data_IF_523846774840
#
_entry.id   IF_523846774840
#
_cell.length_a   1.000
_cell.length_b   1.000
_cell.length_c   1.000
_cell.angle_alpha   90.00
_cell.angle_beta   90.00
_cell.angle_gamma   90.00
#
_symmetry.space_group_name_H-M   'P 1'
#
loop_
_entity.id
_entity.type
_entity.pdbx_description
1 polymer ?
#
# COMPACT_ATOMS: atom_id res chain seq x y z
N UNK A 1 -29.73 32.05 1.62
CA UNK A 1 -28.39 32.12 1.40
C UNK A 1 -28.13 30.89 1.47
N UNK A 2 -27.88 29.61 0.51
CA UNK A 2 -26.79 28.49 0.94
C UNK A 2 -25.44 28.58 1.04
N UNK A 3 -24.87 28.71 2.24
CA UNK A 3 -23.46 28.43 2.68
C UNK A 3 -22.84 26.76 1.52
N UNK A 4 -22.43 27.24 0.35
CA UNK A 4 -21.70 26.01 -0.58
C UNK A 4 -20.31 25.96 0.71
N UNK A 5 -20.65 25.33 1.44
CA UNK A 5 -19.37 24.16 2.49
C UNK A 5 -18.50 23.91 1.34
N UNK A 6 -17.75 24.69 0.69
CA UNK A 6 -16.45 24.37 -0.29
C UNK A 6 -15.81 22.73 0.73
N UNK A 7 -16.40 21.43 0.03
CA UNK A 7 -15.92 20.25 1.10
C UNK A 7 -14.63 20.51 0.79
N UNK A 8 -13.10 21.20 1.42
CA UNK A 8 -11.70 20.75 1.14
C UNK A 8 -11.47 19.19 0.51
N UNK A 9 -11.48 19.64 -0.71
CA UNK A 9 -10.72 18.34 -1.27
C UNK A 9 -9.64 17.53 -0.39
N UNK A 10 -9.97 16.30 0.20
CA UNK A 10 -8.60 15.45 1.19
C UNK A 10 -7.46 15.44 -0.42
N UNK A 11 -6.72 16.02 0.17
CA UNK A 11 -5.08 15.70 -0.48
C UNK A 11 -4.38 14.15 -0.65
N UNK A 12 -3.91 13.73 -1.76
CA UNK A 12 -3.91 12.29 -1.55
C UNK A 12 -2.53 12.35 -2.70
N UNK A 13 -1.61 11.30 -1.69
CA UNK A 13 -0.16 11.23 -2.70
C UNK A 13 -0.51 9.47 -2.74
N UNK A 14 -0.51 9.07 -4.15
CA UNK A 14 -0.44 7.22 -4.32
C UNK A 14 0.80 7.23 -4.17
N UNK A 15 1.62 6.05 -3.47
CA UNK A 15 2.58 5.64 -3.33
C UNK A 15 2.87 4.73 -4.19
N UNK A 16 2.82 3.66 -5.27
CA UNK A 16 2.88 2.31 -5.88
C UNK A 16 4.66 2.25 -6.16
N UNK A 17 4.57 0.66 -5.16
CA UNK A 17 6.34 0.04 -5.19
C UNK A 17 6.59 -0.86 -6.08
N UNK A 18 7.27 -0.77 -6.88
CA UNK A 18 7.51 -1.97 -7.89
C UNK A 18 8.56 -2.15 -8.26
N UNK A 19 8.61 -3.48 -8.69
CA UNK A 19 10.11 -4.16 -8.57
C UNK A 19 10.39 -4.22 -10.41
N UNK A 20 10.81 -3.29 -11.46
CA UNK A 20 10.71 -3.52 -12.63
C UNK A 20 9.50 -3.44 -12.87
N UNK A 21 9.20 -3.97 -14.44
CA UNK A 21 8.01 -4.96 -14.86
C UNK A 21 7.41 -5.90 -14.93
N UNK A 22 6.79 -5.84 -13.37
CA UNK A 22 6.14 -7.47 -13.37
C UNK A 22 5.18 -7.43 -13.83
N UNK A 23 4.52 -8.92 -14.05
CA UNK A 23 3.39 -9.32 -14.85
C UNK A 23 1.93 -8.47 -14.73
N UNK A 24 1.76 -8.31 -12.87
CA UNK A 24 0.52 -7.62 -12.59
C UNK A 24 0.41 -5.95 -12.79
N UNK A 25 1.27 -5.47 -12.80
CA UNK A 25 1.81 -3.86 -12.82
C UNK A 25 1.29 -3.17 -14.09
N UNK A 26 0.95 -3.35 -15.49
CA UNK A 26 0.06 -2.93 -16.06
C UNK A 26 -1.47 -3.25 -15.58
N UNK A 27 -1.82 -3.93 -15.38
CA UNK A 27 -3.40 -4.07 -14.67
C UNK A 27 -3.49 -3.00 -13.15
N UNK A 28 -2.44 -3.39 -12.61
CA UNK A 28 -2.58 -1.97 -11.25
C UNK A 28 -2.83 -0.57 -11.82
N UNK A 29 -1.70 -0.37 -12.37
CA UNK A 29 -1.52 1.01 -13.68
C UNK A 29 -2.70 1.75 -13.95
N UNK A 30 -3.55 0.83 -14.82
CA UNK A 30 -4.77 0.85 -14.89
C UNK A 30 -5.97 1.00 -14.46
N UNK A 31 -6.16 0.38 -13.13
CA UNK A 31 -6.98 0.54 -12.08
C UNK A 31 -6.75 1.84 -11.68
N UNK A 32 -5.68 2.39 -11.51
CA UNK A 32 -5.43 3.66 -10.69
C UNK A 32 -5.92 4.68 -12.02
N UNK A 33 -5.38 4.10 -13.24
CA UNK A 33 -5.83 5.92 -14.24
C UNK A 33 -7.59 5.64 -14.08
N UNK A 34 -8.21 4.28 -13.79
CA UNK A 34 -9.74 4.28 -13.90
C UNK A 34 -10.20 4.77 -12.79
N UNK A 35 -9.80 5.20 -11.89
CA UNK A 35 -9.98 5.32 -10.66
C UNK A 35 -11.27 6.69 -10.51
N UNK A 36 -12.36 6.94 -10.01
CA UNK A 36 -13.60 7.86 -9.73
C UNK A 36 -12.85 9.53 -9.15
N UNK A 37 -11.81 8.98 -8.27
CA UNK A 37 -11.13 9.64 -7.92
C UNK A 37 -9.59 9.78 -7.83
N UNK A 38 -8.96 10.53 -8.57
CA UNK A 38 -7.62 11.05 -8.75
C UNK A 38 -6.94 11.55 -7.81
N UNK A 39 -5.54 10.74 -7.28
CA UNK A 39 -4.63 11.33 -6.89
C UNK A 39 -4.24 12.83 -7.00
N UNK A 40 -3.45 13.66 -6.47
CA UNK A 40 -3.52 14.89 -6.61
C UNK A 40 -1.82 14.38 -6.89
N UNK A 41 -0.89 13.37 -6.83
CA UNK A 41 0.37 13.06 -7.20
C UNK A 41 0.70 11.49 -7.28
N UNK A 42 1.07 11.16 -8.08
CA UNK A 42 1.64 9.49 -8.09
C UNK A 42 3.21 8.91 -8.49
N UNK A 43 3.25 8.62 -7.48
CA UNK A 43 5.11 8.18 -7.26
C UNK A 43 4.94 6.94 -7.18
N UNK A 44 5.48 6.38 -8.87
CA UNK A 44 6.17 4.59 -9.06
C UNK A 44 7.27 4.73 -8.49
N UNK A 45 7.51 3.81 -7.53
CA UNK A 45 8.98 3.73 -6.87
C UNK A 45 9.44 2.27 -7.30
N UNK A 46 10.48 2.47 -7.82
CA UNK A 46 10.97 1.29 -8.94
C UNK A 46 12.50 0.34 -8.14
N UNK A 47 11.98 -0.36 -7.46
CA UNK A 47 13.18 -0.82 -6.29
C UNK A 47 14.70 -1.65 -6.96
N UNK A 48 13.83 -1.90 -8.82
CA UNK A 48 15.10 -3.25 -9.19
C UNK A 48 15.37 -1.92 -10.41
N UNK A 49 16.52 -0.50 -10.38
CA UNK A 49 16.88 0.27 -11.04
C UNK A 49 17.95 -0.27 -11.51
N UNK A 50 17.88 -1.02 -12.73
CA UNK A 50 18.65 -1.20 -13.94
C UNK A 50 18.05 0.19 -15.04
N UNK A 51 18.76 0.10 -16.12
CA UNK A 51 18.55 1.16 -17.15
C UNK A 51 17.71 0.83 -18.10
N UNK A 52 17.57 -0.67 -18.21
CA UNK A 52 16.75 -0.92 -19.27
C UNK A 52 15.01 -1.04 -18.34
N UNK A 53 15.09 -1.56 -17.16
CA UNK A 53 14.05 -2.05 -16.50
C UNK A 53 13.52 -0.79 -16.23
N UNK A 54 14.12 0.74 -16.18
CA UNK A 54 13.34 1.51 -16.04
C UNK A 54 12.84 2.26 -16.79
N UNK A 55 13.75 2.30 -18.44
CA UNK A 55 13.15 2.85 -19.67
C UNK A 55 11.30 1.59 -19.93
N UNK A 56 11.89 1.21 -19.43
CA UNK A 56 10.35 0.04 -20.17
C UNK A 56 9.60 0.54 -18.73
N UNK A 57 9.85 0.43 -17.92
CA UNK A 57 8.54 1.13 -16.69
C UNK A 57 7.98 2.62 -17.25
N UNK A 58 9.19 3.72 -17.42
CA UNK A 58 8.61 4.61 -17.86
C UNK A 58 7.68 4.74 -19.35
N UNK A 59 8.11 3.85 -20.18
CA UNK A 59 6.78 3.27 -21.40
C UNK A 59 5.75 2.88 -20.72
N UNK A 60 5.61 2.46 -19.71
CA UNK A 60 4.33 1.52 -19.19
C UNK A 60 3.83 2.80 -18.69
N UNK A 61 4.13 3.13 -17.20
CA UNK A 61 3.49 4.42 -17.08
C UNK A 61 2.66 5.60 -17.77
N UNK A 62 3.24 5.35 -19.17
CA UNK A 62 2.85 6.89 -19.65
C UNK A 62 1.87 5.80 -20.95
N UNK A 63 2.01 4.71 -21.48
CA UNK A 63 1.15 3.81 -22.19
C UNK A 63 -0.17 3.83 -20.92
N UNK A 64 -0.11 3.86 -19.41
CA UNK A 64 -1.61 3.48 -18.64
C UNK A 64 -2.75 4.21 -18.56
N UNK A 65 -2.01 6.04 -19.45
CA UNK A 65 -2.85 7.18 -19.49
C UNK A 65 -2.96 7.75 -17.94
N UNK A 66 -2.09 7.51 -17.08
CA UNK A 66 -2.24 8.04 -15.58
C UNK A 66 -1.37 9.22 -15.86
N UNK A 67 -0.68 9.48 -16.41
CA UNK A 67 0.40 11.04 -16.39
C UNK A 67 -1.19 11.87 -16.75
N UNK A 68 -2.22 11.38 -17.59
CA UNK A 68 -2.76 12.49 -18.43
C UNK A 68 -3.82 12.97 -16.76
N UNK A 69 -4.05 12.32 -15.81
CA UNK A 69 -5.19 12.43 -14.86
C UNK A 69 -4.50 12.88 -13.23
N UNK A 70 -3.16 12.67 -13.18
CA UNK A 70 -2.63 12.76 -12.02
C UNK A 70 -0.84 13.14 -12.31
N UNK A 71 -0.34 14.09 -11.66
CA UNK A 71 1.08 14.47 -11.53
C UNK A 71 2.09 13.12 -11.25
N UNK A 72 2.38 11.95 -12.41
CA UNK A 72 3.05 10.75 -12.59
C UNK A 72 4.54 11.11 -12.62
N UNK A 73 4.99 10.31 -11.33
CA UNK A 73 6.62 10.46 -11.38
C UNK A 73 7.17 9.63 -10.90
N UNK A 74 8.53 8.38 -11.45
CA UNK A 74 9.00 7.62 -11.42
C UNK A 74 10.93 7.41 -10.47
N UNK A 75 10.30 7.09 -9.44
CA UNK A 75 11.46 7.23 -8.59
C UNK A 75 12.34 6.09 -8.82
N UNK A 76 13.37 6.27 -8.53
CA UNK A 76 14.28 4.67 -8.77
C UNK A 76 15.27 4.93 -6.94
N UNK A 77 14.72 3.65 -6.76
CA UNK A 77 15.27 3.52 -5.11
C UNK A 77 15.94 2.06 -5.09
N UNK A 78 17.34 1.59 -5.74
CA UNK A 78 17.47 0.61 -6.07
C UNK A 78 18.31 0.11 -4.64
N UNK A 79 18.30 1.28 -3.39
CA UNK A 79 19.11 0.69 -2.09
C UNK A 79 17.52 0.53 -1.01
N UNK A 80 16.50 0.55 -1.68
CA UNK A 80 15.26 -0.09 -0.89
C UNK A 80 15.34 -1.96 -0.71
N UNK A 81 15.33 -2.24 -0.01
CA UNK A 81 15.19 -3.71 0.63
C UNK A 81 13.81 -4.48 0.27
N UNK A 82 12.79 -3.20 0.75
CA UNK A 82 11.58 -3.45 0.98
C UNK A 82 10.60 -2.49 0.95
N UNK A 83 9.16 -3.19 0.93
CA UNK A 83 8.13 -2.23 0.56
C UNK A 83 8.49 -0.98 1.58
N UNK A 84 8.81 -0.71 3.36
CA UNK A 84 8.86 0.39 4.09
C UNK A 84 10.11 0.95 3.53
N UNK A 85 11.17 0.83 2.98
CA UNK A 85 12.11 1.35 2.60
C UNK A 85 11.92 2.27 1.35
N UNK A 86 11.43 1.68 0.29
CA UNK A 86 10.92 2.45 -0.70
C UNK A 86 10.24 3.58 -0.66
N UNK A 87 8.72 3.69 0.06
CA UNK A 87 7.97 4.34 0.54
C UNK A 87 8.51 5.17 1.28
N UNK A 88 9.54 4.79 2.36
CA UNK A 88 10.29 5.99 3.25
C UNK A 88 11.32 6.92 1.98
N UNK A 89 11.51 6.41 1.12
CA UNK A 89 12.36 7.21 -0.31
C UNK A 89 11.76 8.28 -0.59
N UNK A 90 10.35 7.76 -1.19
CA UNK A 90 9.25 8.60 -1.68
C UNK A 90 8.82 9.93 -1.08
N UNK A 91 8.63 9.35 0.79
CA UNK A 91 8.13 10.36 1.74
C UNK A 91 9.59 11.42 1.40
N UNK A 92 10.43 11.03 1.89
CA UNK A 92 11.81 11.88 2.14
C UNK A 92 12.01 12.96 1.32
N UNK A 93 11.35 12.63 -0.01
CA UNK A 93 11.04 13.53 -2.03
C UNK A 93 9.67 14.70 -1.53
N UNK A 94 8.91 14.17 -0.57
CA UNK A 94 7.61 14.97 -0.52
C UNK A 94 8.49 15.78 1.23
N UNK A 95 8.62 15.22 1.62
CA UNK A 95 9.18 16.07 3.02
C UNK A 95 10.62 17.04 2.70
N UNK A 96 11.38 16.93 1.78
CA UNK A 96 12.26 18.12 1.13
C UNK A 96 11.39 19.13 0.74
N UNK A 97 10.13 18.78 -0.18
CA UNK A 97 9.64 19.66 -0.55
C UNK A 97 9.35 19.99 -1.99
N UNK A 98 9.96 18.39 -2.85
CA UNK A 98 9.91 18.90 -4.12
C UNK A 98 9.05 18.64 -4.79
N UNK A 99 7.69 18.11 -4.28
CA UNK A 99 6.88 18.26 -4.57
C UNK A 99 5.58 19.48 -4.14
N UNK A 100 6.23 20.28 -3.73
CA UNK A 100 5.38 21.77 -2.97
C UNK A 100 4.05 22.59 -4.09
N UNK A 101 4.70 22.13 -5.43
CA UNK A 101 3.86 22.67 -6.49
C UNK A 101 2.21 22.29 -6.78
N UNK A 102 2.57 20.37 -6.15
CA UNK A 102 1.21 19.75 -6.63
C UNK A 102 0.63 19.47 -5.02
N UNK A 103 1.01 19.46 -3.68
CA UNK A 103 0.72 19.14 -2.94
C UNK A 103 1.12 20.18 -1.65
N UNK A 104 0.10 20.34 -1.05
CA UNK A 104 0.29 21.25 0.42
C UNK A 104 0.22 20.19 1.45
N UNK A 105 1.65 19.99 2.42
CA UNK A 105 1.69 19.29 3.43
C UNK A 105 1.41 20.26 4.31
N UNK A 106 0.65 21.04 4.55
CA UNK A 106 0.35 21.71 5.48
C UNK A 106 -1.02 21.68 5.74
N UNK A 107 -1.93 20.76 5.12
CA UNK A 107 -3.55 20.76 5.05
C UNK A 107 -3.41 18.98 5.04
N UNK A 108 -4.96 18.68 5.49
CA UNK A 108 -4.80 17.49 5.49
C UNK A 108 -4.34 16.80 4.55
N UNK A 109 -3.97 15.68 4.31
CA UNK A 109 -3.02 15.09 3.25
C UNK A 109 -2.92 13.26 3.74
N UNK A 110 -3.17 12.42 2.50
CA UNK A 110 -3.18 11.14 2.85
C UNK A 110 -2.14 10.71 1.30
N UNK A 111 -1.52 9.31 2.32
CA UNK A 111 -0.23 8.60 1.42
C UNK A 111 -1.50 7.68 1.09
N UNK A 112 -1.69 7.17 -0.02
CA UNK A 112 -2.72 5.72 -0.32
C UNK A 112 -1.16 4.98 -1.12
N UNK A 113 -1.07 3.97 -0.23
CA UNK A 113 -0.39 2.80 -0.76
C UNK A 113 -0.35 1.95 -0.79
N UNK A 114 0.46 1.28 -2.36
CA UNK A 114 0.18 0.58 -3.37
C UNK A 114 1.44 -0.54 -3.73
N UNK A 115 0.84 -1.78 -4.10
CA UNK A 115 1.56 -2.98 -4.80
C UNK A 115 1.53 -2.80 -5.36
N UNK A 116 2.70 -3.62 -6.42
CA UNK A 116 2.38 -3.23 -7.96
C UNK A 116 1.53 -4.20 -8.63
N UNK A 117 1.30 -5.66 -7.71
CA UNK A 117 -0.01 -6.95 -7.68
C UNK A 117 -0.82 -6.12 -6.86
N UNK A 118 -1.19 -5.08 -7.06
CA UNK A 118 -2.58 -4.48 -6.21
C UNK A 118 -3.72 -4.02 -7.03
N UNK A 119 -4.56 -4.20 -7.49
CA UNK A 119 -5.71 -3.88 -8.70
C UNK A 119 -6.83 -2.96 -8.02
N UNK A 120 -6.63 -1.74 -7.46
CA UNK A 120 -8.17 -1.16 -6.99
C UNK A 120 -9.47 -1.28 -7.63
N UNK A 121 -10.61 -1.51 -7.17
CA UNK A 121 -11.77 -1.26 -8.20
C UNK A 121 -12.33 0.31 -8.34
N UNK A 122 -12.93 0.92 -9.28
CA UNK A 122 -12.64 1.72 -9.81
C UNK A 122 -13.05 3.17 -8.67
N UNK A 123 -14.03 2.75 -7.64
CA UNK A 123 -13.79 3.66 -6.41
C UNK A 123 -13.44 3.53 -5.18
N UNK A 124 -12.21 2.63 -5.22
CA UNK A 124 -11.61 2.36 -4.16
C UNK A 124 -11.40 3.40 -3.16
N UNK A 125 -10.41 4.14 -3.98
CA UNK A 125 -10.09 5.63 -3.53
C UNK A 125 -10.81 6.57 -2.81
N UNK A 126 -12.34 6.87 -3.73
CA UNK A 126 -13.06 7.41 -3.02
C UNK A 126 -14.00 7.28 -2.20
N UNK A 127 -14.38 5.58 -1.89
CA UNK A 127 -14.32 5.41 -0.82
C UNK A 127 -13.76 5.11 0.71
N UNK A 128 -12.51 4.88 0.54
CA UNK A 128 -11.81 5.04 1.72
C UNK A 128 -11.31 6.83 1.92
N UNK A 129 -11.45 7.37 1.15
CA UNK A 129 -11.35 8.97 1.11
C UNK A 129 -12.78 9.39 2.22
N UNK A 130 -13.86 9.01 1.82
CA UNK A 130 -15.37 8.86 2.21
C UNK A 130 -15.61 8.56 3.35
N UNK A 131 -14.69 7.42 3.87
CA UNK A 131 -14.43 6.75 5.14
C UNK A 131 -14.24 7.70 6.18
N UNK A 132 -12.83 8.41 5.86
CA UNK A 132 -12.14 9.08 6.81
C UNK A 132 -12.37 11.02 6.49
N UNK A 133 -13.55 11.46 5.67
CA UNK A 133 -13.57 13.13 5.36
C UNK A 133 -13.64 13.47 6.83
N UNK A 134 -14.25 12.86 7.62
CA UNK A 134 -15.10 13.50 9.03
C UNK A 134 -14.35 12.68 10.37
N UNK A 135 -13.67 11.99 10.31
CA UNK A 135 -12.97 10.84 11.27
C UNK A 135 -11.91 11.38 11.70
N UNK A 136 -11.54 12.00 12.54
CA UNK A 136 -10.33 13.21 12.75
C UNK A 136 -9.51 11.92 13.79
N UNK A 137 -10.09 11.35 14.02
CA UNK A 137 -8.99 10.16 14.90
C UNK A 137 -8.73 8.43 14.27
N UNK A 138 -8.81 8.46 13.19
CA UNK A 138 -8.83 7.62 11.99
C UNK A 138 -7.36 8.06 11.70
N UNK A 139 -6.37 7.12 11.52
CA UNK A 139 -4.76 7.69 11.03
C UNK A 139 -4.57 6.49 9.91
N UNK A 140 -5.44 5.38 9.57
CA UNK A 140 -4.97 4.58 8.74
C UNK A 140 -7.02 3.86 8.30
N UNK A 141 -6.78 3.66 6.96
CA UNK A 141 -8.36 2.91 6.62
C UNK A 141 -7.58 2.02 5.20
N UNK A 142 -7.54 0.56 5.67
CA UNK A 142 -7.52 -0.22 4.55
C UNK A 142 -8.84 -0.83 3.80
N UNK A 143 -8.84 -1.39 2.41
CA UNK A 143 -9.84 -1.80 1.08
C UNK A 143 -10.02 -2.99 2.41
N UNK A 144 -10.97 -3.87 1.65
CA UNK A 144 -11.03 -5.28 1.18
C UNK A 144 -10.60 -5.49 0.18
N UNK A 145 -9.30 -6.44 0.40
CA UNK A 145 -8.61 -7.39 -0.36
C UNK A 145 -9.56 -8.41 -0.72
N UNK A 146 -9.83 -8.74 -2.40
CA UNK A 146 -10.20 -9.56 -2.99
C UNK A 146 -9.09 -10.63 -3.42
N UNK A 147 -9.50 -11.71 -4.04
CA UNK A 147 -8.47 -12.83 -4.75
C UNK A 147 -8.34 -12.02 -6.07
N UNK A 148 -6.86 -11.98 -6.63
CA UNK A 148 -6.67 -11.30 -7.79
C UNK A 148 -7.24 -11.68 -9.08
N UNK A 149 -7.29 -13.20 -9.27
CA UNK A 149 -8.33 -14.05 -10.51
C UNK A 149 -9.60 -14.27 -10.46
N UNK A 150 -9.98 -14.35 -8.87
CA UNK A 150 -11.52 -14.62 -8.41
C UNK A 150 -12.26 -13.50 -7.78
N UNK A 151 -12.51 -12.12 -8.00
CA UNK A 151 -12.91 -11.35 -7.21
C UNK A 151 -13.64 -11.71 -6.43
N UNK A 152 -14.61 -12.97 -6.61
CA UNK A 152 -15.77 -13.30 -5.47
C UNK A 152 -15.21 -13.59 -4.25
N UNK A 153 -13.58 -13.97 -3.88
CA UNK A 153 -13.39 -14.50 -2.98
C UNK A 153 -13.08 -13.66 -1.97
N UNK A 154 -12.45 -14.03 -0.95
CA UNK A 154 -12.40 -12.82 -0.05
C UNK A 154 -10.79 -13.15 0.18
N UNK A 155 -9.93 -11.98 0.31
CA UNK A 155 -8.25 -12.43 1.03
C UNK A 155 -8.14 -11.86 2.80
N UNK A 156 -8.41 -10.66 2.86
CA UNK A 156 -8.24 -9.76 3.67
C UNK A 156 -9.25 -8.52 3.84
N UNK A 157 -10.20 -8.84 5.40
CA UNK A 157 -11.16 -7.80 5.64
C UNK A 157 -10.83 -7.27 7.69
N UNK A 158 -9.34 -6.56 6.90
CA UNK A 158 -9.01 -6.35 8.31
C UNK A 158 -8.41 -7.36 9.20
N UNK A 159 -7.12 -7.39 9.63
CA UNK A 159 -6.30 -8.46 10.57
C UNK A 159 -6.45 -8.59 12.03
N UNK A 160 -5.99 -9.63 12.79
CA UNK A 160 -6.25 -10.00 13.73
C UNK A 160 -4.59 -10.25 13.86
N UNK A 161 -4.49 -10.31 15.31
CA UNK A 161 -3.29 -10.96 15.86
C UNK A 161 -3.73 -12.26 16.94
N UNK A 162 -2.49 -13.34 17.18
CA UNK A 162 -2.50 -14.21 17.78
C UNK A 162 -1.83 -14.10 19.19
N UNK A 163 -2.35 -14.43 20.17
CA UNK A 163 -2.01 -14.18 21.60
C UNK A 163 -0.25 -13.92 21.84
N UNK A 164 0.47 -14.62 20.58
CA UNK A 164 2.18 -14.78 20.14
C UNK A 164 2.08 -13.15 19.43
N UNK A 165 1.38 -12.67 19.36
CA UNK A 165 1.42 -11.66 18.60
C UNK A 165 2.14 -11.43 17.04
N UNK A 166 1.45 -12.85 15.99
CA UNK A 166 1.60 -13.30 15.06
C UNK A 166 0.17 -12.38 13.89
N UNK A 167 0.74 -12.41 13.15
CA UNK A 167 -0.42 -12.01 11.87
C UNK A 167 -1.59 -13.03 12.12
N UNK A 168 -2.53 -13.00 12.08
CA UNK A 168 -3.61 -13.71 12.08
C UNK A 168 -5.07 -13.49 11.00
N UNK A 169 -5.68 -13.98 10.15
CA UNK A 169 -6.89 -13.86 9.30
C UNK A 169 -7.66 -14.91 9.57
N UNK A 170 -8.93 -13.74 9.77
CA UNK A 170 -10.03 -14.87 10.06
C UNK A 170 -10.81 -15.08 8.84
N UNK A 171 -10.24 -14.90 7.59
CA UNK A 171 -11.05 -15.22 6.17
C UNK A 171 -10.29 -16.91 6.19
N UNK A 172 -11.30 -17.77 5.59
CA UNK A 172 -10.94 -19.05 5.65
C UNK A 172 -10.12 -18.94 4.05
N UNK A 173 -8.96 -19.54 3.75
CA UNK A 173 -9.01 -19.48 2.17
C UNK A 173 -10.02 -20.57 0.96
N UNK A 174 -10.04 -19.46 0.04
CA UNK A 174 -10.99 -19.60 -0.66
C UNK A 174 -12.99 -19.25 -0.21
N UNK A 175 -12.50 -18.64 0.81
CA UNK A 175 -14.05 -18.06 1.35
C UNK A 175 -14.59 -16.94 0.68
N UNK A 176 -16.06 -17.89 -0.02
CA UNK A 176 -16.52 -16.28 -0.90
C UNK A 176 -17.31 -14.96 -0.24
N UNK A 177 -17.19 -13.94 -0.99
CA UNK A 177 -17.26 -12.96 -0.31
C UNK A 177 -19.10 -12.75 -0.31
N UNK A 178 -19.92 -12.61 0.79
CA UNK A 178 -21.17 -12.71 0.83
C UNK A 178 -21.37 -11.40 1.68
N UNK A 179 -21.34 -10.15 2.09
CA UNK A 179 -21.27 -9.36 2.63
C UNK A 179 -21.10 -9.51 3.92
N UNK A 180 -20.32 -10.63 4.60
CA UNK A 180 -20.40 -11.25 6.37
C UNK A 180 -19.39 -10.55 6.94
N UNK A 181 -19.02 -9.63 6.26
CA UNK A 181 -17.98 -8.89 6.96
C UNK A 181 -18.06 -7.21 6.74
N UNK A 182 -19.22 -6.64 6.05
CA UNK A 182 -19.03 -5.75 5.69
C UNK A 182 -19.81 -4.42 6.39
N UNK A 183 -19.93 -5.04 8.00
CA UNK A 183 -20.19 -4.64 8.85
C UNK A 183 -19.11 -3.85 9.94
N UNK A 184 -18.13 -4.37 9.50
CA UNK A 184 -16.62 -4.29 10.16
C UNK A 184 -16.42 -3.29 9.50
N UNK A 185 -15.72 -1.93 11.28
CA UNK A 185 -15.02 -0.78 10.78
C UNK A 185 -14.00 -0.94 11.86
N UNK A 186 -13.72 -0.85 12.75
CA UNK A 186 -12.52 -0.99 13.61
C UNK A 186 -12.02 -2.29 13.32
N UNK A 187 -10.46 -2.19 13.02
CA UNK A 187 -9.66 -3.06 12.95
C UNK A 187 -8.97 -3.50 13.99
N UNK A 188 -8.27 -4.31 13.91
CA UNK A 188 -6.15 -4.37 15.03
C UNK A 188 -5.97 -3.76 13.99
N UNK A 189 -5.42 -3.88 12.85
CA UNK A 189 -4.78 -3.88 11.62
C UNK A 189 -4.93 -4.38 10.45
N UNK A 190 -4.42 -3.68 9.71
CA UNK A 190 -5.31 -3.40 8.06
C UNK A 190 -3.47 -3.74 7.22
N UNK A 191 -3.30 -4.61 6.20
CA UNK A 191 -2.63 -4.72 5.16
C UNK A 191 -2.15 -3.45 4.62
N UNK A 192 -0.56 -3.40 4.03
CA UNK A 192 -0.28 -2.54 3.48
C UNK A 192 -1.02 -2.05 1.98
N UNK A 193 -1.24 -3.47 1.42
CA UNK A 193 -1.81 -3.27 0.06
C UNK A 193 -3.05 -2.45 -0.19
N UNK A 194 -2.81 -0.93 -0.44
CA UNK A 194 -4.27 -0.43 -1.24
C UNK A 194 -4.11 0.91 0.39
N UNK A 195 -3.55 0.30 1.34
CA UNK A 195 -3.92 1.76 2.42
C UNK A 195 -4.10 2.86 2.34
N UNK A 196 -4.92 3.68 3.12
CA UNK A 196 -4.78 5.48 2.80
C UNK A 196 -4.64 5.51 4.61
N UNK A 197 -3.32 6.03 4.10
CA UNK A 197 -2.70 6.50 5.67
C UNK A 197 -2.53 7.98 5.99
N UNK A 198 -3.02 8.70 7.24
CA UNK A 198 -2.48 10.37 7.13
C UNK A 198 -1.24 9.96 7.27
N UNK A 199 -0.56 11.25 6.87
CA UNK A 199 0.50 12.06 6.42
C UNK A 199 0.80 12.58 7.81
N UNK A 200 0.45 13.14 8.32
CA UNK A 200 0.94 13.74 9.72
C UNK A 200 0.89 12.76 10.57
N UNK A 201 0.14 11.87 11.20
CA UNK A 201 0.46 10.47 11.95
C UNK A 201 1.88 9.86 11.67
N UNK A 202 1.60 9.73 10.41
CA UNK A 202 2.23 8.80 9.76
C UNK A 202 4.14 9.43 10.12
N UNK A 203 4.75 10.56 9.64
CA UNK A 203 5.34 11.22 9.38
C UNK A 203 6.25 11.39 11.09
N UNK A 204 4.74 11.88 12.09
CA UNK A 204 5.27 12.14 13.61
C UNK A 204 5.96 10.63 14.58
N UNK A 205 5.13 9.67 13.67
CA UNK A 205 5.35 8.13 14.46
C UNK A 205 6.75 7.55 13.77
N UNK A 206 7.41 8.39 12.78
CA UNK A 206 8.45 7.43 11.98
C UNK A 206 8.08 6.52 10.79
N UNK A 207 7.08 6.44 10.50
CA UNK A 207 6.75 5.91 8.85
C UNK A 207 6.75 4.33 9.14
N UNK A 208 7.42 3.37 8.24
CA UNK A 208 7.75 2.12 8.81
C UNK A 208 8.83 1.94 9.15
N UNK A 209 8.94 1.07 10.51
CA UNK A 209 10.16 0.37 10.58
C UNK A 209 11.26 -0.01 10.05
N UNK A 210 12.34 0.50 9.91
CA UNK A 210 13.24 -0.23 9.13
C UNK A 210 13.65 -1.74 9.56
N UNK A 211 13.81 -2.69 10.72
CA UNK A 211 13.88 -3.43 11.57
C UNK A 211 12.73 -4.70 10.72
N UNK A 212 11.73 -4.48 10.35
CA UNK A 212 10.85 -5.42 9.99
C UNK A 212 10.87 -5.76 8.58
N UNK A 213 10.68 -6.85 8.52
CA UNK A 213 11.20 -7.49 7.42
C UNK A 213 9.65 -7.38 6.06
N UNK A 214 9.26 -7.94 4.53
CA UNK A 214 8.18 -8.48 4.30
C UNK A 214 7.39 -9.12 5.42
N UNK A 215 5.87 -8.66 4.79
CA UNK A 215 4.54 -9.22 5.44
C UNK A 215 4.20 -8.75 6.58
N UNK A 216 5.33 -8.15 7.36
CA UNK A 216 4.69 -7.28 8.93
C UNK A 216 4.41 -5.68 8.79
N UNK A 217 4.32 -5.17 7.44
CA UNK A 217 4.57 -3.92 7.61
C UNK A 217 3.20 -2.99 8.16
N UNK A 218 2.14 -3.36 7.40
CA UNK A 218 0.68 -2.88 7.73
C UNK A 218 0.18 -2.95 8.90
N UNK A 219 0.72 -4.01 9.24
CA UNK A 219 0.16 -4.80 10.63
C UNK A 219 1.25 -3.67 11.95
N UNK A 220 1.96 -4.06 11.75
CA UNK A 220 3.42 -2.75 12.44
C UNK A 220 3.42 -1.51 12.35
N UNK A 221 2.51 -0.93 11.31
CA UNK A 221 2.64 0.57 11.43
C UNK A 221 0.75 0.65 12.40
N UNK A 222 -0.04 -0.25 11.62
CA UNK A 222 -1.36 -0.09 12.14
C UNK A 222 -0.96 -0.55 13.75
N UNK A 223 -0.20 -1.56 14.33
CA UNK A 223 0.07 -0.89 15.90
C UNK A 223 0.88 0.28 16.59
N UNK A 224 1.84 0.84 15.31
CA UNK A 224 2.14 1.96 16.02
C UNK A 224 0.96 2.94 16.62
N UNK A 225 0.26 2.78 15.03
CA UNK A 225 -0.85 4.04 15.15
C UNK A 225 -1.53 3.97 16.62
N UNK A 226 -2.35 2.73 16.83
CA UNK A 226 -2.97 2.19 17.80
C UNK A 226 -2.78 2.58 19.10
N UNK A 227 -1.19 2.55 19.63
CA UNK A 227 -0.25 2.74 20.66
C UNK A 227 -0.43 4.27 20.45
N UNK A 228 -1.09 5.07 19.62
CA UNK A 228 -0.58 6.30 19.78
C UNK A 228 -1.78 6.87 20.06
N UNK A 229 -2.72 5.95 19.79
CA UNK A 229 -4.40 6.72 20.24
C UNK A 229 -5.12 6.94 19.33
N UNK A 230 -4.74 6.31 17.89
CA UNK A 230 -5.34 6.79 16.48
C UNK A 230 -6.36 5.53 15.53
N UNK A 231 -7.31 5.20 15.49
CA UNK A 231 -7.52 4.55 15.03
C UNK A 231 -7.82 3.93 13.23
N UNK A 232 -7.49 2.14 13.59
CA UNK A 232 -7.28 2.26 12.62
C UNK A 232 -8.80 1.14 11.94
N UNK A 233 -9.07 1.18 10.44
CA UNK A 233 -10.55 0.47 10.03
C UNK A 233 -10.18 0.12 8.79
N UNK A 234 -11.29 -0.73 8.63
CA UNK A 234 -11.46 -1.01 7.44
C UNK A 234 -12.95 -0.60 6.42
N UNK A 235 -12.70 -0.68 5.35
CA UNK A 235 -13.59 0.29 4.72
C UNK A 235 -14.24 -0.83 3.59
N UNK A 236 -14.82 -1.77 3.91
CA UNK A 236 -15.09 -2.99 3.42
C UNK A 236 -15.95 -2.37 1.47
N UNK A 237 -16.43 -1.27 1.30
CA UNK A 237 -16.65 -0.90 0.08
C UNK A 237 -15.64 -0.60 -1.14
N UNK A 238 -14.40 -0.52 -0.26
CA UNK A 238 -13.27 -0.08 -1.36
C UNK A 238 -12.70 -1.41 -1.21
N UNK A 239 -12.94 -1.73 -2.65
CA UNK A 239 -12.30 -3.15 -2.68
C UNK A 239 -10.96 -2.96 -3.72
N UNK A 240 -10.54 -3.65 -3.27
CA UNK A 240 -8.63 -3.85 -4.06
C UNK A 240 -8.22 -5.78 -4.40
N UNK A 241 -8.27 -5.70 -5.99
CA UNK A 241 -7.76 -7.08 -6.29
C UNK A 241 -6.44 -7.45 -5.54
N UNK A 242 -5.70 -8.40 -4.96
CA UNK A 242 -4.66 -8.36 -4.95
C UNK A 242 -4.19 -9.92 -4.93
N UNK A 243 -2.51 -10.05 -5.42
CA UNK A 243 -1.95 -11.31 -5.94
C UNK A 243 -1.17 -11.91 -5.17
N UNK A 244 -0.90 -11.67 -4.14
CA UNK A 244 -0.08 -11.44 -2.92
C UNK A 244 0.96 -12.02 -3.52
N UNK A 245 1.73 -11.96 -4.56
CA UNK A 245 3.04 -12.18 -5.32
C UNK A 245 3.90 -12.82 -4.78
N UNK A 246 4.68 -11.73 -4.04
CA UNK A 246 5.21 -12.09 -2.49
C UNK A 246 5.29 -13.29 -1.58
N UNK A 247 4.40 -13.65 -1.24
CA UNK A 247 3.68 -14.63 -0.58
C UNK A 247 3.54 -15.80 -1.00
N UNK A 248 2.63 -15.83 -2.41
CA UNK A 248 3.20 -17.01 -2.80
C UNK A 248 4.07 -17.34 -3.51
N UNK A 249 5.29 -16.96 -3.05
CA UNK A 249 6.55 -17.13 -4.11
C UNK A 249 6.33 -17.04 -5.95
N UNK A 250 5.55 -15.98 -6.08
CA UNK A 250 5.62 -15.69 -7.38
C UNK A 250 6.35 -14.83 -7.85
N UNK A 251 7.09 -13.99 -7.09
CA UNK A 251 8.47 -13.13 -7.76
C UNK A 251 9.53 -13.58 -7.56
N UNK A 252 9.96 -13.86 -9.24
CA UNK A 252 11.46 -14.37 -9.03
C UNK A 252 12.26 -13.98 -8.16
N UNK A 253 13.18 -15.01 -7.50
CA UNK A 253 14.41 -14.51 -6.48
C UNK A 253 15.07 -14.05 -7.31
N UNK A 254 15.30 -12.54 -6.92
CA UNK A 254 16.07 -12.05 -6.88
C UNK A 254 17.46 -12.19 -5.98
N UNK A 255 18.13 -13.05 -6.56
CA UNK A 255 19.63 -13.21 -6.31
C UNK A 255 20.18 -12.28 -5.13
N UNK A 256 19.42 -12.07 -4.22
CA UNK A 256 20.84 -11.42 -3.33
C UNK A 256 21.37 -12.57 -2.73
N UNK A 257 22.53 -12.25 -2.86
CA UNK A 257 23.99 -13.14 -3.22
C UNK A 257 23.98 -13.22 -1.47
N UNK A 258 23.73 -12.38 -0.61
CA UNK A 258 23.64 -11.91 0.90
C UNK A 258 23.05 -13.25 1.16
N UNK A 259 22.05 -14.09 1.24
CA UNK A 259 21.14 -14.23 1.75
C UNK A 259 21.47 -16.34 1.80
N UNK A 260 22.65 -16.19 1.05
CA UNK A 260 22.98 -17.45 0.86
C UNK A 260 23.60 -18.65 1.98
N UNK A 261 24.25 -17.73 2.82
CA UNK A 261 25.33 -17.67 4.19
C UNK A 261 24.31 -18.07 5.18
N UNK A 262 23.62 -18.41 5.20
CA UNK A 262 22.71 -17.90 6.66
C UNK A 262 21.75 -19.68 6.75
N UNK A 263 21.75 -20.52 5.56
CA UNK A 263 20.84 -22.15 5.36
C UNK A 263 22.36 -23.11 5.78
N UNK A 264 23.20 -22.53 5.88
CA UNK A 264 24.38 -23.80 5.88
C UNK A 264 24.95 -23.90 7.23
N UNK A 265 24.42 -22.89 8.13
CA UNK A 265 24.77 -23.22 10.11
C UNK A 265 24.24 -24.07 10.69
N UNK A 266 22.98 -24.62 10.00
CA UNK A 266 21.95 -25.05 11.09
C UNK A 266 21.66 -26.99 10.49
N UNK A 267 22.68 -27.43 9.11
CA UNK A 267 22.61 -28.46 8.98
C UNK A 267 23.94 -29.26 9.92
N UNK A 268 24.66 -28.46 10.42
CA UNK A 268 25.86 -29.51 11.32
C UNK A 268 25.66 -29.76 12.64
N UNK A 269 24.34 -29.85 13.25
CA UNK A 269 24.14 -30.30 14.92
C UNK A 269 23.43 -31.40 14.89
N UNK A 270 23.76 -32.46 13.50
CA UNK A 270 22.73 -34.00 14.09
C UNK A 270 23.73 -34.91 13.66
N UNK A 271 25.01 -35.47 14.82
CA UNK A 271 25.43 -36.47 15.00
C UNK A 271 26.43 -36.38 15.97
N UNK A 272 26.36 -36.27 17.14
CA UNK A 272 27.55 -37.10 18.07
C UNK A 272 26.70 -37.82 19.52
#
# INVERSE_FOLDING_TARGET
MSVLTTKSLTQTIAILVTSGVSPYLNQTLTALALQTRTPQLTLVVNVEATSASTADLQALVQASGLTALSHTELINAPEAMNFGQAVARAVELIESGHYRSHVNTNTPLWLWLLHDDSAPQVDCLENLQSATANARSVAMAGPKQVDWDNPGKLLEVGLRVTASARRANEIVPGEIDQGQYDDRVDVLAVGSAGVLVDYHPFIKLGGFSEHFGPFGDGLELSKVMRLAGYRVIVVPEAVIRHRQASYLGLRGVVSNAAAADASEADSGAKLA
#
